data_IF_670603031553
#
_entry.id   IF_670603031553
#
_cell.length_a   1.000
_cell.length_b   1.000
_cell.length_c   1.000
_cell.angle_alpha   90.00
_cell.angle_beta   90.00
_cell.angle_gamma   90.00
#
_symmetry.space_group_name_H-M   'P 1'
#
loop_
_entity.id
_entity.type
_entity.pdbx_description
1 polymer ?
#
# COMPACT_ATOMS: atom_id res chain seq x y z
N UNK A 1 -8.25 32.15 -47.24
CA UNK A 1 -7.77 30.62 -46.94
C UNK A 1 -7.16 31.51 -45.58
N UNK A 2 -7.06 30.12 -44.79
CA UNK A 2 -7.21 29.49 -43.40
C UNK A 2 -6.39 29.72 -42.53
N UNK A 3 -6.92 30.56 -41.51
CA UNK A 3 -5.86 30.87 -40.14
C UNK A 3 -5.90 29.68 -39.19
N UNK A 4 -5.21 29.02 -39.61
CA UNK A 4 -4.55 27.94 -38.59
C UNK A 4 -4.21 27.94 -37.44
N UNK A 5 -4.44 28.51 -36.59
CA UNK A 5 -3.75 28.91 -35.15
C UNK A 5 -3.07 27.82 -34.71
N UNK A 6 -1.51 28.03 -34.80
CA UNK A 6 -0.50 27.09 -34.23
C UNK A 6 -0.16 26.18 -32.86
N UNK A 7 -0.84 25.64 -32.65
CA UNK A 7 -1.05 24.32 -31.83
C UNK A 7 0.07 24.25 -31.50
N UNK A 8 1.03 25.03 -30.31
CA UNK A 8 2.01 24.49 -29.70
C UNK A 8 1.34 24.10 -28.30
N UNK A 9 1.26 22.66 -28.73
CA UNK A 9 0.93 21.69 -27.74
C UNK A 9 2.38 22.05 -26.66
N UNK A 10 3.00 22.89 -26.06
CA UNK A 10 3.68 22.61 -25.11
C UNK A 10 4.19 21.17 -24.48
N UNK A 11 5.27 20.45 -24.63
CA UNK A 11 4.97 19.07 -24.21
C UNK A 11 4.91 19.30 -22.42
N UNK A 12 3.96 19.30 -21.93
CA UNK A 12 4.03 18.84 -20.73
C UNK A 12 4.65 17.63 -20.25
N UNK A 13 5.86 17.93 -19.51
CA UNK A 13 6.52 16.94 -19.39
C UNK A 13 6.33 16.81 -17.79
N UNK A 14 5.80 15.80 -17.37
CA UNK A 14 4.96 15.74 -16.13
C UNK A 14 6.19 14.86 -14.97
N UNK A 15 6.27 15.66 -14.08
CA UNK A 15 7.21 15.12 -13.20
C UNK A 15 6.69 13.85 -12.58
N UNK A 16 7.90 12.81 -12.66
CA UNK A 16 7.21 11.28 -12.23
C UNK A 16 6.78 11.58 -10.45
N UNK A 17 5.85 10.83 -10.43
CA UNK A 17 5.56 10.98 -8.76
C UNK A 17 6.00 10.21 -7.74
N UNK A 18 6.39 11.47 -7.07
CA UNK A 18 7.49 11.16 -5.56
C UNK A 18 7.70 9.39 -4.94
N UNK A 19 6.41 8.85 -5.10
CA UNK A 19 6.34 7.66 -4.59
C UNK A 19 6.08 5.88 -5.82
N UNK A 20 6.42 6.82 -7.21
CA UNK A 20 6.86 5.74 -7.93
C UNK A 20 5.44 5.70 -8.98
N UNK A 21 5.49 5.01 -9.51
CA UNK A 21 4.25 3.82 -10.51
C UNK A 21 4.33 2.58 -9.70
N UNK A 22 3.02 2.62 -8.76
CA UNK A 22 3.22 1.46 -7.67
C UNK A 22 3.12 0.16 -8.68
N UNK A 23 4.13 -0.53 -8.17
CA UNK A 23 4.53 -1.72 -8.75
C UNK A 23 3.28 -2.94 -8.70
N UNK A 24 2.71 -3.79 -10.02
CA UNK A 24 1.52 -4.38 -10.08
C UNK A 24 1.77 -5.66 -9.47
N UNK A 25 1.03 -6.04 -8.47
CA UNK A 25 1.39 -7.28 -8.11
C UNK A 25 0.96 -8.61 -9.33
N UNK A 26 2.19 -9.34 -9.84
CA UNK A 26 1.88 -9.91 -10.94
C UNK A 26 1.88 -10.95 -10.41
N UNK A 27 2.59 -11.60 -9.71
CA UNK A 27 2.54 -12.94 -9.37
C UNK A 27 1.51 -13.20 -8.39
N UNK A 28 0.65 -12.37 -7.71
CA UNK A 28 -0.64 -12.71 -6.84
C UNK A 28 -0.13 -12.76 -5.49
N UNK A 29 1.17 -12.62 -4.66
CA UNK A 29 1.46 -12.54 -3.93
C UNK A 29 0.61 -11.87 -2.47
N UNK A 30 -0.06 -11.23 -2.54
CA UNK A 30 -0.90 -10.64 -1.80
C UNK A 30 -2.34 -10.56 -2.30
N UNK A 31 -3.07 -11.97 -3.35
CA UNK A 31 -3.99 -11.74 -3.94
C UNK A 31 -4.82 -12.60 -3.02
N UNK A 32 -4.83 -13.52 -1.89
CA UNK A 32 -5.77 -13.88 -1.34
C UNK A 32 -6.10 -12.96 -0.10
N UNK A 33 -5.42 -12.06 0.82
CA UNK A 33 -5.85 -11.28 1.54
C UNK A 33 -6.51 -9.94 1.11
N UNK A 34 -6.11 -9.64 -0.43
CA UNK A 34 -7.07 -8.58 -1.03
C UNK A 34 -8.16 -9.18 -1.42
N UNK A 35 -8.54 -10.73 -1.96
CA UNK A 35 -9.43 -11.01 -1.66
C UNK A 35 -10.79 -11.10 -0.72
N UNK A 36 -10.20 -11.30 0.45
CA UNK A 36 -10.83 -11.43 1.93
C UNK A 36 -11.33 -9.67 1.85
N UNK A 37 -10.39 -8.90 1.77
CA UNK A 37 -10.93 -7.44 1.99
C UNK A 37 -11.46 -6.86 0.94
N UNK A 38 -11.67 -6.90 -0.06
CA UNK A 38 -13.07 -6.78 -0.80
C UNK A 38 -14.02 -7.76 -0.61
N UNK A 39 -14.27 -8.91 -0.68
CA UNK A 39 -15.19 -9.68 0.13
C UNK A 39 -15.76 -8.84 0.95
N UNK A 40 -15.03 -8.41 2.39
CA UNK A 40 -15.72 -7.37 2.93
C UNK A 40 -16.41 -6.34 2.67
N UNK A 41 -15.57 -5.38 2.05
CA UNK A 41 -16.02 -3.98 1.32
C UNK A 41 -17.63 -4.59 0.73
N UNK A 42 -17.70 -5.24 -0.23
CA UNK A 42 -18.56 -6.02 -0.70
C UNK A 42 -19.91 -6.54 0.24
N UNK A 43 -19.88 -6.81 1.21
CA UNK A 43 -20.53 -7.34 1.96
C UNK A 43 -21.40 -5.68 3.17
N UNK A 44 -20.13 -5.23 3.24
CA UNK A 44 -20.68 -3.70 3.99
C UNK A 44 -21.07 -2.68 2.74
N UNK A 45 -21.71 -2.84 2.02
CA UNK A 45 -21.42 -1.94 1.06
C UNK A 45 -20.29 -0.71 0.87
N UNK A 46 -19.45 -0.86 0.77
CA UNK A 46 -18.17 -0.13 0.73
C UNK A 46 -18.15 1.11 1.79
N UNK A 47 -18.39 0.68 3.22
CA UNK A 47 -18.52 1.13 4.54
C UNK A 47 -17.16 0.87 5.21
N UNK A 48 -17.09 1.96 5.72
CA UNK A 48 -15.53 2.13 6.66
C UNK A 48 -15.69 1.24 7.85
N UNK A 49 -15.88 -0.10 7.59
CA UNK A 49 -16.42 -1.02 8.89
C UNK A 49 -15.05 -1.39 9.49
N UNK A 50 -14.84 -1.46 10.98
CA UNK A 50 -14.01 -1.78 11.55
C UNK A 50 -13.27 -3.14 11.15
N UNK A 51 -14.45 -4.30 11.07
CA UNK A 51 -13.89 -5.66 10.30
C UNK A 51 -13.26 -5.82 9.42
N UNK A 52 -13.20 -4.79 8.28
CA UNK A 52 -12.70 -4.30 6.86
C UNK A 52 -11.54 -3.65 7.20
N UNK A 53 -10.97 -2.92 8.26
CA UNK A 53 -10.21 -2.39 7.95
C UNK A 53 -8.55 -3.24 8.89
N UNK A 54 -9.06 -4.19 9.85
CA UNK A 54 -8.07 -5.39 9.69
C UNK A 54 -7.96 -6.29 8.56
N UNK A 55 -8.67 -6.80 7.99
CA UNK A 55 -8.20 -7.06 6.73
C UNK A 55 -7.29 -6.57 5.78
N UNK A 56 -8.07 -4.54 5.70
CA UNK A 56 -7.25 -4.15 5.19
C UNK A 56 -5.67 -3.90 5.40
N UNK A 57 -5.77 -4.34 7.04
CA UNK A 57 -3.77 -4.23 7.62
C UNK A 57 -3.13 -5.52 7.20
N UNK A 58 -3.85 -6.17 7.04
CA UNK A 58 -2.98 -7.59 6.25
C UNK A 58 -2.76 -7.58 5.21
N UNK A 59 -3.91 -7.01 4.00
CA UNK A 59 -3.57 -6.93 2.67
C UNK A 59 -2.60 -5.90 2.32
N UNK A 60 -2.50 -4.87 3.51
CA UNK A 60 -1.04 -3.86 3.02
C UNK A 60 0.28 -4.24 3.63
N UNK A 61 -0.01 -4.91 4.92
CA UNK A 61 1.25 -5.57 5.37
C UNK A 61 1.98 -6.55 4.54
N UNK A 62 1.24 -7.32 3.63
CA UNK A 62 1.90 -8.13 2.69
C UNK A 62 2.77 -7.99 1.64
N UNK A 63 1.74 -6.41 0.95
CA UNK A 63 2.47 -5.73 0.19
C UNK A 63 3.59 -4.71 0.66
N UNK A 64 3.71 -4.72 1.82
CA UNK A 64 5.09 -3.80 2.23
C UNK A 64 5.73 -5.27 2.43
N UNK A 65 5.46 -5.98 2.60
CA UNK A 65 7.13 -7.38 2.90
C UNK A 65 7.10 -7.62 1.80
N UNK A 66 6.36 -7.69 0.12
CA UNK A 66 7.15 -8.60 -0.90
C UNK A 66 7.59 -6.99 -1.70
N UNK A 67 7.77 -5.94 -1.05
CA UNK A 67 8.29 -4.67 -1.30
C UNK A 67 7.74 -4.36 -2.70
N UNK A 68 6.08 -4.56 -3.03
CA UNK A 68 5.08 -4.36 -3.54
C UNK A 68 4.70 -2.68 -3.42
N UNK A 69 5.45 -1.97 -2.05
CA UNK A 69 4.72 -1.35 -1.15
C UNK A 69 5.59 -0.53 -0.36
N UNK A 70 6.40 0.66 -0.39
CA UNK A 70 6.87 1.38 0.60
C UNK A 70 6.49 0.92 2.03
N UNK A 71 7.34 0.72 3.02
CA UNK A 71 7.24 0.88 4.44
C UNK A 71 6.59 1.79 5.14
N UNK A 72 5.23 2.04 5.36
CA UNK A 72 4.54 2.81 6.15
C UNK A 72 3.82 3.06 7.36
N UNK A 73 3.86 3.66 8.41
CA UNK A 73 3.25 3.75 9.34
C UNK A 73 1.42 3.66 9.09
N UNK A 74 0.55 2.80 10.40
CA UNK A 74 -0.65 2.56 9.94
C UNK A 74 -1.11 3.83 10.24
N UNK A 75 -1.08 4.73 11.18
CA UNK A 75 -1.23 6.21 11.10
C UNK A 75 -0.91 7.26 9.88
N UNK A 76 -0.13 6.87 9.11
CA UNK A 76 -0.23 7.56 7.82
C UNK A 76 -0.67 7.24 6.48
N UNK A 77 -1.14 5.97 6.76
CA UNK A 77 -2.27 5.35 6.13
C UNK A 77 -3.66 5.58 6.47
N UNK A 78 -4.19 6.08 7.57
CA UNK A 78 -5.41 6.81 8.17
C UNK A 78 -6.24 5.62 9.05
N UNK A 79 -5.40 4.18 9.38
CA UNK A 79 -5.68 3.01 9.99
C UNK A 79 -5.13 3.27 11.58
N UNK A 80 -6.32 2.84 11.99
CA UNK A 80 -6.30 3.16 13.67
C UNK A 80 -5.16 2.03 14.49
N UNK A 81 -4.27 2.55 15.20
CA UNK A 81 -3.56 1.32 15.68
C UNK A 81 -4.54 0.97 17.17
N UNK A 82 -3.70 -0.76 16.79
CA UNK A 82 -4.96 -1.91 17.39
C UNK A 82 -4.11 -1.35 18.98
N UNK A 83 -4.27 -0.75 19.85
CA UNK A 83 -3.59 -0.56 20.94
C UNK A 83 -3.22 -2.34 21.59
N UNK A 84 -1.96 -2.55 21.07
CA UNK A 84 -1.32 -4.00 21.58
C UNK A 84 -2.09 -4.85 22.44
N UNK A 85 -2.94 -6.08 21.79
CA UNK A 85 -3.08 -7.31 22.75
C UNK A 85 -3.19 -8.26 21.30
N UNK A 86 -2.68 -8.79 20.57
CA UNK A 86 -2.34 -10.18 20.00
C UNK A 86 -0.86 -10.59 19.01
N UNK A 87 -0.07 -11.09 19.25
CA UNK A 87 0.52 -11.66 18.47
C UNK A 87 2.03 -11.32 18.17
N UNK A 88 2.72 -10.91 19.33
CA UNK A 88 4.16 -11.38 18.87
C UNK A 88 4.66 -12.75 18.60
N UNK A 89 4.97 -12.30 17.18
CA UNK A 89 6.17 -13.40 16.62
C UNK A 89 7.05 -13.37 15.80
N UNK A 90 8.94 -12.73 16.59
CA UNK A 90 9.79 -13.66 16.52
C UNK A 90 10.35 -13.19 14.74
N UNK A 91 10.99 -11.96 14.55
CA UNK A 91 12.43 -11.99 14.15
C UNK A 91 12.91 -10.79 14.53
N UNK A 92 13.14 -10.99 15.93
CA UNK A 92 14.36 -10.54 16.37
C UNK A 92 15.65 -11.24 16.22
N UNK A 93 17.20 -10.91 15.43
CA UNK A 93 17.99 -11.22 15.86
C UNK A 93 19.22 -10.08 15.07
N UNK A 94 19.43 -8.78 15.27
CA UNK A 94 20.46 -8.15 15.44
C UNK A 94 21.20 -7.88 16.92
N UNK A 95 22.37 -9.01 16.66
CA UNK A 95 23.41 -8.76 17.88
C UNK A 95 24.60 -8.08 16.87
N UNK A 96 24.94 -6.91 16.75
CA UNK A 96 26.06 -6.04 16.28
C UNK A 96 27.01 -6.50 17.91
N UNK A 97 28.10 -7.41 18.22
CA UNK A 97 29.17 -7.56 18.58
C UNK A 97 30.48 -6.58 18.32
N UNK A 98 30.62 -5.81 19.27
CA UNK A 98 32.07 -5.15 18.79
C UNK A 98 32.24 -5.29 20.44
N UNK A 99 33.49 -6.18 20.48
CA UNK A 99 34.60 -6.19 21.17
C UNK A 99 35.67 -6.53 20.69
N UNK A 100 36.91 -5.49 20.55
CA UNK A 100 37.57 -5.50 21.55
C UNK A 100 38.78 -4.10 20.82
#
# INVERSE_FOLDING_TARGET
MSANPGNKLQAWNPKPPDRGSFPLDHFGDCKNQMTEYLKCLKLVKNENAPNCRILAKGYLDCRMSNDLMDRVSWKELGLPEDNESSSKSLVEDGKNLESK
#
